data_IF_773074822513
#
_entry.id   IF_773074822513
#
_cell.length_a   1.000
_cell.length_b   1.000
_cell.length_c   1.000
_cell.angle_alpha   90.00
_cell.angle_beta   90.00
_cell.angle_gamma   90.00
#
_symmetry.space_group_name_H-M   'P 1'
#
loop_
_entity.id
_entity.type
_entity.pdbx_description
1 polymer ?
#
# COMPACT_ATOMS: atom_id res chain seq x y z
N UNK A 1 8.49 -3.50 -8.49
CA UNK A 1 7.24 -3.72 -7.56
C UNK A 1 7.47 -4.45 -5.81
N UNK A 2 7.63 -5.52 -6.53
CA UNK A 2 7.67 -6.41 -5.07
C UNK A 2 9.08 -5.93 -4.01
N UNK A 3 9.72 -5.34 -4.40
CA UNK A 3 11.16 -4.74 -3.73
C UNK A 3 10.36 -4.10 -2.50
N UNK A 4 9.28 -2.94 -2.63
CA UNK A 4 8.87 -1.87 -1.77
C UNK A 4 8.77 -2.66 -0.70
N UNK A 5 8.25 -3.84 -0.70
CA UNK A 5 7.68 -4.65 0.23
C UNK A 5 8.36 -5.43 1.19
N UNK A 6 9.72 -5.29 0.94
CA UNK A 6 10.94 -6.63 1.37
C UNK A 6 11.05 -5.79 3.28
N UNK A 7 10.79 -6.82 4.34
CA UNK A 7 10.94 -6.91 5.11
C UNK A 7 10.17 -6.23 6.00
N UNK A 8 8.48 -6.04 5.00
CA UNK A 8 7.35 -5.27 5.89
C UNK A 8 6.80 -6.65 6.71
N UNK A 9 6.31 -6.01 7.71
CA UNK A 9 5.02 -6.88 8.28
C UNK A 9 3.87 -7.56 7.17
N UNK A 10 3.13 -6.79 6.85
CA UNK A 10 2.21 -7.81 6.47
C UNK A 10 1.24 -7.80 7.37
N UNK A 11 0.01 -8.88 6.82
CA UNK A 11 -1.19 -9.14 7.31
C UNK A 11 -0.45 -10.99 7.94
N UNK A 12 -0.46 -11.70 9.02
CA UNK A 12 -0.65 -13.18 9.06
C UNK A 12 -1.56 -13.50 9.09
N UNK A 13 -0.73 -14.59 8.62
CA UNK A 13 -1.87 -16.18 8.15
C UNK A 13 -1.03 -17.06 8.62
N UNK A 14 -1.62 -18.54 9.21
CA UNK A 14 -1.29 -19.32 9.58
C UNK A 14 -0.11 -19.37 10.62
N UNK A 15 0.59 -19.89 11.34
CA UNK A 15 1.70 -19.79 12.68
C UNK A 15 3.03 -18.44 11.96
N UNK A 16 3.47 -18.87 10.57
CA UNK A 16 4.97 -18.26 10.00
C UNK A 16 4.33 -18.04 8.96
N UNK A 17 3.43 -17.29 7.84
CA UNK A 17 3.25 -16.65 6.95
C UNK A 17 2.94 -15.51 6.99
N UNK A 18 2.90 -14.46 5.98
CA UNK A 18 3.02 -12.57 6.38
C UNK A 18 2.62 -12.56 4.38
N UNK A 19 1.32 -12.18 4.29
CA UNK A 19 1.09 -11.63 3.30
C UNK A 19 1.05 -9.73 3.03
N UNK A 20 2.15 -9.31 2.46
CA UNK A 20 1.97 -7.87 2.14
C UNK A 20 1.20 -7.07 1.61
N UNK A 21 0.70 -8.20 -0.05
CA UNK A 21 0.46 -7.66 -1.28
C UNK A 21 -0.29 -8.81 -2.08
N UNK A 22 -1.37 -8.84 -2.39
CA UNK A 22 -2.23 -9.17 -3.18
C UNK A 22 -2.42 -8.35 -4.17
N UNK A 23 -2.10 -8.63 -5.68
CA UNK A 23 -2.32 -8.40 -6.89
C UNK A 23 -2.99 -9.12 -8.28
N UNK A 24 -3.93 -8.17 -9.15
CA UNK A 24 -4.71 -9.03 -10.11
C UNK A 24 -4.61 -7.59 -10.87
N UNK A 25 -4.46 -8.28 -12.35
CA UNK A 25 -4.22 -6.92 -13.23
C UNK A 25 -3.61 -5.57 -13.02
N UNK A 26 -4.43 -4.24 -12.77
CA UNK A 26 -3.75 -3.32 -13.01
C UNK A 26 -3.85 -3.19 -11.36
N UNK A 27 -4.74 -3.58 -10.11
CA UNK A 27 -5.39 -3.38 -9.10
C UNK A 27 -4.41 -4.17 -8.04
N UNK A 28 -3.97 -3.49 -7.26
CA UNK A 28 -2.97 -4.05 -6.11
C UNK A 28 -3.76 -3.72 -4.46
N UNK A 29 -3.74 -4.78 -4.03
CA UNK A 29 -4.22 -4.55 -2.76
C UNK A 29 -2.68 -4.77 -1.72
N UNK A 30 -2.39 -4.07 -0.72
CA UNK A 30 -0.80 -3.68 -0.09
C UNK A 30 -2.03 -3.99 1.70
N UNK A 31 -1.03 -4.55 2.86
CA UNK A 31 -1.42 -4.61 4.03
C UNK A 31 -0.42 -4.36 4.80
N UNK A 32 -0.49 -3.31 5.31
CA UNK A 32 0.53 -3.20 6.54
C UNK A 32 0.18 -2.87 8.12
N UNK A 33 0.91 -2.46 9.12
CA UNK A 33 0.60 -2.46 10.23
C UNK A 33 0.26 -0.96 10.81
N UNK A 34 0.70 0.14 9.99
CA UNK A 34 0.94 1.38 10.28
C UNK A 34 0.80 1.98 9.14
N UNK A 35 -0.10 3.71 9.05
CA UNK A 35 0.17 4.54 8.44
C UNK A 35 1.23 5.19 7.40
N UNK A 36 2.01 5.02 8.80
CA UNK A 36 3.31 5.36 8.00
C UNK A 36 4.19 4.15 7.24
N UNK A 37 4.03 2.96 7.46
CA UNK A 37 4.66 2.20 6.22
C UNK A 37 3.76 1.94 5.33
N UNK A 38 2.84 2.27 4.89
CA UNK A 38 1.44 2.42 3.82
C UNK A 38 1.88 3.65 2.90
N UNK A 39 2.17 4.96 3.79
CA UNK A 39 2.82 6.11 3.26
C UNK A 39 4.43 5.44 2.71
N UNK A 40 5.30 5.04 3.41
CA UNK A 40 6.62 4.64 2.61
C UNK A 40 6.23 3.80 1.04
N UNK A 41 5.47 2.84 1.45
CA UNK A 41 5.22 1.80 0.60
C UNK A 41 5.03 2.50 -0.58
N UNK A 42 3.77 3.61 -0.21
CA UNK A 42 3.47 4.00 -1.57
C UNK A 42 4.01 5.09 -2.42
N UNK A 43 5.21 6.14 -1.40
CA UNK A 43 5.87 6.37 -2.14
C UNK A 43 7.05 5.41 -2.93
N UNK A 44 7.55 4.34 -2.13
CA UNK A 44 8.65 3.73 -2.97
C UNK A 44 8.08 2.85 -4.35
N UNK A 45 6.48 2.82 -4.32
CA UNK A 45 5.82 2.19 -5.42
C UNK A 45 5.51 3.42 -6.23
N UNK A 46 5.16 4.64 -6.07
CA UNK A 46 4.91 5.49 -7.07
C UNK A 46 6.60 5.77 -7.41
N UNK A 47 7.63 5.88 -6.59
CA UNK A 47 8.61 6.23 -7.59
C UNK A 47 9.58 5.30 -8.31
N UNK A 48 9.28 4.13 -8.58
CA UNK A 48 9.27 3.00 -9.37
C UNK A 48 8.54 2.78 -10.56
N UNK A 49 7.17 3.34 -10.25
CA UNK A 49 6.18 3.53 -11.23
C UNK A 49 6.07 4.39 -12.19
N UNK A 50 6.63 5.31 -11.85
CA UNK A 50 7.27 6.46 -12.91
C UNK A 50 8.10 6.56 -14.14
N UNK A 51 9.32 5.68 -13.04
CA UNK A 51 10.11 5.36 -14.46
C UNK A 51 9.74 4.16 -15.69
N UNK A 52 8.50 4.13 -15.42
CA UNK A 52 7.93 3.07 -16.51
C UNK A 52 6.56 4.01 -16.86
N UNK A 53 5.68 5.17 -16.55
CA UNK A 53 5.28 5.94 -17.03
C UNK A 53 3.78 5.11 -16.54
N UNK A 54 3.87 4.64 -15.52
CA UNK A 54 2.94 4.27 -14.48
C UNK A 54 2.32 5.26 -13.38
N UNK A 55 1.37 5.45 -13.36
CA UNK A 55 1.07 6.32 -12.10
C UNK A 55 -0.17 5.83 -11.46
N UNK A 56 0.09 5.61 -10.00
CA UNK A 56 -1.17 5.62 -9.08
C UNK A 56 -2.71 6.32 -9.35
N UNK A 57 -3.73 5.68 -9.10
CA UNK A 57 -5.21 6.55 -9.25
C UNK A 57 -5.60 6.99 -8.11
N UNK A 58 -5.59 8.07 -7.42
CA UNK A 58 -5.95 8.60 -6.05
C UNK A 58 -7.38 8.46 -6.07
N UNK A 59 -8.19 8.48 -6.97
CA UNK A 59 -9.63 8.31 -7.20
C UNK A 59 -10.16 7.50 -6.84
N UNK A 60 -9.43 6.32 -7.19
CA UNK A 60 -9.66 4.42 -7.04
C UNK A 60 -8.92 4.12 -5.83
N UNK A 61 -8.26 5.04 -5.38
CA UNK A 61 -7.11 4.33 -4.03
C UNK A 61 -7.66 4.66 -3.01
N UNK A 62 -8.22 3.36 -2.11
CA UNK A 62 -8.57 3.52 -0.74
C UNK A 62 -7.80 3.40 0.08
N UNK A 63 -8.20 3.50 1.83
CA UNK A 63 -7.15 3.06 3.02
C UNK A 63 -8.34 2.57 3.72
N UNK A 64 -8.79 1.48 4.04
CA UNK A 64 -9.06 1.05 4.77
C UNK A 64 -8.71 0.35 6.09
N UNK A 65 -9.10 0.52 7.26
CA UNK A 65 -8.37 -0.14 8.68
C UNK A 65 -9.30 -1.31 8.88
N UNK A 66 -8.73 -2.25 9.62
CA UNK A 66 -9.48 -3.66 9.97
C UNK A 66 -10.72 -3.38 11.44
N UNK A 67 -10.34 -2.10 11.99
CA UNK A 67 -10.78 -1.51 13.14
C UNK A 67 -11.85 -0.67 12.62
N UNK A 68 -12.09 -0.05 11.79
CA UNK A 68 -12.96 1.09 10.68
C UNK A 68 -12.74 2.25 11.26
N UNK A 69 -11.29 2.21 12.48
CA UNK A 69 -10.50 3.83 12.21
C UNK A 69 -10.12 4.44 11.16
N UNK A 70 -9.85 6.15 11.24
CA UNK A 70 -9.83 6.73 10.18
C UNK A 70 -8.69 6.22 10.33
N UNK A 71 -7.89 6.49 8.45
CA UNK A 71 -6.85 6.22 8.63
C UNK A 71 -6.22 7.35 7.52
N UNK A 72 -5.10 8.03 7.58
CA UNK A 72 -4.50 9.04 6.81
C UNK A 72 -3.40 9.08 5.61
N UNK A 73 -3.53 8.44 4.83
CA UNK A 73 -2.64 8.39 3.70
C UNK A 73 -1.80 9.21 2.64
N UNK A 74 -0.95 9.74 2.53
CA UNK A 74 -0.36 10.21 1.41
C UNK A 74 0.32 9.86 0.73
N UNK A 75 -0.37 10.37 -0.58
CA UNK A 75 -0.30 9.76 -2.43
C UNK A 75 0.02 11.32 -2.93
N UNK A 76 1.65 11.65 -3.31
CA UNK A 76 2.02 12.60 -4.22
C UNK A 76 1.04 13.74 -3.41
N UNK A 77 1.40 13.97 -2.07
CA UNK A 77 0.92 15.39 -2.18
C UNK A 77 -0.69 15.24 -1.58
N UNK A 78 -1.35 14.16 -2.37
CA UNK A 78 -3.11 13.79 -2.02
C UNK A 78 -3.52 13.22 -0.89
N UNK A 79 -3.88 13.76 0.04
CA UNK A 79 -4.41 12.85 1.15
C UNK A 79 -5.70 11.82 0.83
N UNK A 80 -5.23 10.49 1.12
CA UNK A 80 -6.16 9.55 0.34
C UNK A 80 -6.84 9.13 2.21
N UNK A 81 -7.72 9.08 2.28
CA UNK A 81 -8.89 8.57 3.51
C UNK A 81 -9.92 7.60 3.28
N UNK A 82 -10.46 6.84 4.34
CA UNK A 82 -11.76 5.75 4.11
C UNK A 82 -12.96 7.14 3.66
#
# INVERSE_FOLDING_TARGET
MQKAFRGRGGVWYEDANSLTDLMFADDKTIFTNTDAEVTDILYDFTRNTQSYGLRINADKTKVLMTDESLASVHLDGIQIGQ
#
